data_IF_508574557720
#
_entry.id   IF_508574557720
#
_cell.length_a   1.000
_cell.length_b   1.000
_cell.length_c   1.000
_cell.angle_alpha   90.00
_cell.angle_beta   90.00
_cell.angle_gamma   90.00
#
_symmetry.space_group_name_H-M   'P 1'
#
loop_
_entity.id
_entity.type
_entity.pdbx_description
1 polymer ?
#
# COMPACT_ATOMS: atom_id res chain seq x y z
N UNK A 1 12.76 0.66 -14.13
CA UNK A 1 13.08 1.52 -12.87
C UNK A 1 14.37 1.83 -12.65
N UNK A 2 14.99 3.09 -12.39
CA UNK A 2 16.02 2.86 -11.63
C UNK A 2 15.95 3.31 -9.76
N UNK A 3 16.82 2.65 -9.18
CA UNK A 3 16.80 3.03 -8.04
C UNK A 3 18.03 3.40 -7.20
N UNK A 4 18.27 4.49 -6.51
CA UNK A 4 19.28 5.42 -5.72
C UNK A 4 19.10 5.35 -4.27
N UNK A 5 19.57 4.68 -3.75
CA UNK A 5 19.87 4.28 -2.37
C UNK A 5 21.12 5.45 -1.69
N UNK A 6 21.41 6.24 -1.80
CA UNK A 6 22.99 7.39 -1.80
C UNK A 6 22.19 8.75 -1.56
N UNK A 7 22.16 9.51 -0.65
CA UNK A 7 22.14 10.79 -0.55
C UNK A 7 23.58 11.24 -1.42
N UNK A 8 23.34 12.24 -2.35
CA UNK A 8 24.48 13.10 -2.89
C UNK A 8 23.73 14.60 -2.75
N UNK A 9 25.10 15.52 -2.28
CA UNK A 9 25.17 16.41 -2.77
C UNK A 9 24.84 17.28 -3.84
N UNK A 10 24.12 18.26 -3.56
CA UNK A 10 23.37 19.18 -4.85
C UNK A 10 24.25 19.89 -5.50
N UNK A 11 25.69 20.25 -5.34
CA UNK A 11 26.76 20.18 -6.44
C UNK A 11 26.76 19.10 -7.67
N UNK A 12 25.77 17.49 -7.68
CA UNK A 12 25.47 16.70 -8.42
C UNK A 12 24.43 16.99 -9.03
N UNK A 13 23.55 17.65 -8.78
CA UNK A 13 22.50 17.96 -9.27
C UNK A 13 22.36 18.06 -11.14
N UNK A 14 23.69 19.02 -11.47
CA UNK A 14 23.76 18.95 -13.06
C UNK A 14 23.61 17.85 -13.81
N UNK A 15 24.91 16.39 -12.90
CA UNK A 15 24.74 15.40 -13.49
C UNK A 15 23.56 14.29 -13.44
N UNK A 16 22.53 14.72 -11.96
CA UNK A 16 21.68 14.23 -11.93
C UNK A 16 20.52 14.39 -13.12
N UNK A 17 20.08 15.59 -13.01
CA UNK A 17 19.34 15.72 -14.32
C UNK A 17 19.72 15.40 -15.76
N UNK A 18 21.67 15.46 -15.99
CA UNK A 18 21.48 14.60 -17.21
C UNK A 18 21.40 13.13 -17.28
N UNK A 19 21.74 12.45 -16.26
CA UNK A 19 21.23 11.00 -15.74
C UNK A 19 19.71 10.44 -16.31
N UNK A 20 19.52 11.49 -16.10
CA UNK A 20 17.94 11.32 -15.44
C UNK A 20 17.36 12.01 -17.36
N UNK A 21 17.46 12.82 -17.81
CA UNK A 21 17.70 13.07 -19.24
C UNK A 21 17.65 12.08 -20.17
N UNK A 22 18.85 11.20 -20.50
CA UNK A 22 19.58 10.74 -21.01
C UNK A 22 18.50 8.95 -20.97
N UNK A 23 17.77 8.72 -19.57
CA UNK A 23 16.96 7.33 -19.07
C UNK A 23 15.82 7.76 -19.88
N UNK A 24 15.17 8.92 -19.48
CA UNK A 24 13.96 9.56 -19.84
C UNK A 24 13.74 9.32 -22.09
N UNK A 25 14.54 10.00 -22.18
CA UNK A 25 14.80 9.98 -23.89
C UNK A 25 15.19 8.34 -24.31
N UNK A 26 15.69 7.24 -23.74
CA UNK A 26 15.87 5.97 -23.87
C UNK A 26 14.85 5.29 -24.10
N UNK A 27 14.02 6.11 -22.80
CA UNK A 27 12.25 5.50 -22.48
C UNK A 27 11.58 5.14 -23.77
N UNK A 28 11.85 6.65 -24.20
CA UNK A 28 11.17 6.95 -25.46
C UNK A 28 11.25 6.43 -26.46
N UNK A 29 12.30 6.15 -27.12
CA UNK A 29 13.09 5.46 -28.01
C UNK A 29 12.76 3.70 -27.83
N UNK A 30 12.91 3.40 -26.90
CA UNK A 30 12.39 1.63 -26.30
C UNK A 30 10.63 1.91 -26.10
N UNK A 31 9.92 2.46 -26.42
CA UNK A 31 8.66 2.91 -26.12
C UNK A 31 8.09 2.06 -24.41
N UNK A 32 8.59 2.09 -24.32
CA UNK A 32 8.42 2.25 -22.44
C UNK A 32 8.39 3.06 -20.99
N UNK A 33 7.36 2.95 -20.39
CA UNK A 33 7.22 3.55 -19.17
C UNK A 33 8.67 3.14 -18.52
N UNK A 34 9.07 4.22 -17.79
CA UNK A 34 10.00 4.41 -16.81
C UNK A 34 10.21 5.80 -15.40
N UNK A 35 10.61 4.95 -14.77
CA UNK A 35 10.82 6.03 -13.76
C UNK A 35 12.20 6.00 -12.97
N UNK A 36 11.97 7.06 -12.28
CA UNK A 36 13.72 7.32 -10.83
C UNK A 36 13.07 7.24 -9.08
N UNK A 37 13.25 6.03 -8.90
CA UNK A 37 13.05 5.61 -7.84
C UNK A 37 14.44 6.28 -6.82
N UNK A 38 14.22 7.44 -5.91
CA UNK A 38 15.27 7.51 -4.93
C UNK A 38 14.97 8.01 -3.52
N UNK A 39 15.97 7.67 -2.57
CA UNK A 39 15.65 8.12 -0.85
C UNK A 39 15.62 9.35 -0.52
N UNK A 40 15.33 10.15 0.30
CA UNK A 40 15.26 11.58 0.45
C UNK A 40 15.80 12.04 -0.45
N UNK A 41 16.33 13.33 -0.32
CA UNK A 41 16.52 14.24 -1.35
C UNK A 41 18.34 13.68 -2.15
N UNK A 42 18.03 12.72 -2.53
CA UNK A 42 19.20 12.16 -3.60
C UNK A 42 19.12 12.02 -4.74
N UNK A 43 17.67 13.07 -5.25
CA UNK A 43 17.74 13.15 -6.97
C UNK A 43 16.81 14.46 -6.50
N UNK A 44 16.53 14.99 -8.04
CA UNK A 44 16.00 16.03 -8.32
C UNK A 44 14.34 15.66 -8.09
N UNK A 45 13.28 16.69 -8.37
CA UNK A 45 11.90 16.63 -8.48
C UNK A 45 12.13 16.02 -9.47
N UNK A 46 10.62 15.21 -9.58
CA UNK A 46 9.92 14.24 -10.53
C UNK A 46 10.27 13.05 -10.13
N UNK A 47 11.21 12.46 -8.97
CA UNK A 47 11.16 11.06 -9.01
C UNK A 47 10.26 10.45 -7.70
N UNK A 48 10.38 9.42 -7.84
CA UNK A 48 9.13 8.66 -6.69
C UNK A 48 10.09 8.79 -5.72
N UNK A 49 9.39 8.96 -4.57
CA UNK A 49 10.25 8.89 -3.21
C UNK A 49 10.31 7.73 -2.32
N UNK A 50 11.26 7.35 -2.10
CA UNK A 50 11.81 6.06 -1.32
C UNK A 50 11.68 6.25 0.07
N UNK A 51 10.85 5.81 0.35
CA UNK A 51 10.91 5.86 2.02
C UNK A 51 11.54 4.83 3.03
N UNK A 52 12.91 5.26 3.79
CA UNK A 52 13.77 4.16 4.36
C UNK A 52 12.50 3.89 5.42
N UNK A 53 12.31 1.86 5.10
CA UNK A 53 11.29 1.40 5.94
C UNK A 53 9.90 2.16 6.18
N UNK A 54 9.33 1.25 6.44
CA UNK A 54 7.44 1.70 6.41
C UNK A 54 7.30 2.96 7.56
N UNK A 55 8.20 2.92 8.82
CA UNK A 55 7.95 3.68 9.90
C UNK A 55 7.94 5.00 9.17
N UNK A 56 8.32 5.55 7.89
CA UNK A 56 8.07 6.77 7.39
C UNK A 56 7.01 7.39 6.04
N UNK A 57 6.89 6.08 5.67
CA UNK A 57 5.64 5.69 4.94
C UNK A 57 4.51 6.79 5.08
N UNK A 58 4.00 7.98 4.17
CA UNK A 58 2.60 8.51 4.38
C UNK A 58 1.35 7.74 5.42
N UNK A 59 0.68 8.00 5.95
CA UNK A 59 -0.28 7.83 6.18
C UNK A 59 -1.59 7.86 5.98
N UNK A 60 -1.47 9.08 4.80
CA UNK A 60 -2.88 8.80 4.38
C UNK A 60 -2.87 9.06 2.44
N UNK A 61 -3.96 9.18 1.79
CA UNK A 61 -3.49 9.33 0.62
C UNK A 61 -2.90 10.60 0.26
N UNK A 62 -1.63 10.34 -1.04
CA UNK A 62 -1.05 11.15 -1.43
C UNK A 62 -1.59 11.86 -2.69
N UNK A 63 -1.32 12.65 -3.23
CA UNK A 63 -1.18 12.87 -4.77
C UNK A 63 -0.13 12.58 -5.68
N UNK A 64 1.12 11.94 -4.76
CA UNK A 64 2.37 11.71 -5.38
C UNK A 64 2.25 9.82 -5.57
N UNK A 65 3.28 9.39 -6.25
CA UNK A 65 3.46 8.18 -6.09
C UNK A 65 5.02 8.06 -5.44
N UNK A 66 5.15 7.00 -4.23
CA UNK A 66 6.12 6.76 -3.20
C UNK A 66 6.08 5.41 -3.06
N UNK A 67 7.12 5.31 -2.48
CA UNK A 67 7.67 3.24 -2.03
C UNK A 67 8.71 3.40 -0.84
N UNK A 68 8.15 3.09 -0.07
CA UNK A 68 9.18 2.49 1.27
C UNK A 68 9.66 1.11 0.51
N UNK A 69 11.08 0.90 1.21
CA UNK A 69 11.67 -0.02 1.41
C UNK A 69 11.39 -1.01 2.60
N UNK A 70 11.55 -1.96 2.50
CA UNK A 70 11.47 -3.27 3.89
C UNK A 70 12.36 -4.29 3.70
N UNK A 71 13.13 -4.68 5.08
CA UNK A 71 13.70 -6.34 4.72
C UNK A 71 12.95 -7.05 5.21
N UNK A 72 12.58 -8.44 4.73
CA UNK A 72 11.40 -9.64 4.81
C UNK A 72 12.00 -10.09 6.19
N UNK A 73 13.41 -9.35 6.63
CA UNK A 73 13.37 -10.30 8.30
C UNK A 73 13.95 -8.76 9.15
N UNK A 74 14.51 -9.02 10.10
CA UNK A 74 14.35 -7.70 10.66
C UNK A 74 16.06 -6.84 10.49
N UNK A 75 17.24 -7.25 9.25
CA UNK A 75 18.37 -6.96 8.88
C UNK A 75 17.95 -6.98 7.15
N UNK A 76 18.83 -6.07 6.39
CA UNK A 76 18.72 -5.95 5.07
C UNK A 76 19.50 -7.37 4.14
N UNK A 77 20.82 -7.40 5.22
CA UNK A 77 21.56 -8.27 4.67
C UNK A 77 21.14 -9.70 5.60
N UNK A 78 21.83 -10.99 4.79
CA UNK A 78 21.50 -12.06 5.40
C UNK A 78 22.14 -12.17 6.99
N UNK A 79 21.47 -12.78 7.94
CA UNK A 79 22.29 -13.42 9.05
C UNK A 79 21.93 -14.65 9.54
N UNK A 80 23.10 -15.48 9.95
CA UNK A 80 22.36 -16.91 10.21
C UNK A 80 21.43 -16.89 11.71
N UNK A 81 20.38 -17.70 10.99
CA UNK A 81 19.32 -17.87 12.22
C UNK A 81 18.26 -16.85 12.13
N UNK A 82 18.42 -15.78 11.39
CA UNK A 82 17.70 -14.90 10.98
C UNK A 82 16.14 -15.38 10.58
N UNK A 83 14.91 -15.11 11.37
CA UNK A 83 13.56 -15.72 10.73
C UNK A 83 13.02 -14.49 9.66
N UNK A 84 12.29 -14.95 8.81
CA UNK A 84 11.57 -13.88 7.91
C UNK A 84 10.50 -13.69 8.97
N UNK A 85 10.00 -12.05 8.53
CA UNK A 85 8.14 -11.85 9.10
C UNK A 85 7.11 -12.76 8.32
N UNK A 86 6.45 -12.67 9.44
CA UNK A 86 4.91 -13.69 8.23
C UNK A 86 4.40 -13.06 7.31
N UNK A 87 3.90 -14.04 6.20
CA UNK A 87 3.66 -13.78 5.09
C UNK A 87 2.38 -12.95 4.91
N UNK A 88 1.54 -12.64 6.27
CA UNK A 88 0.26 -11.62 6.37
C UNK A 88 0.79 -9.98 6.30
N UNK A 89 1.45 -9.96 6.75
CA UNK A 89 2.71 -8.69 7.35
C UNK A 89 2.93 -8.37 5.74
N UNK A 90 3.46 -9.05 5.14
CA UNK A 90 3.78 -8.34 4.01
C UNK A 90 2.92 -7.60 2.71
N UNK A 91 1.45 -9.16 3.35
CA UNK A 91 -0.08 -8.42 2.46
C UNK A 91 -0.17 -7.18 2.88
N UNK A 92 -0.34 -7.30 3.94
CA UNK A 92 -1.60 -6.15 4.61
C UNK A 92 -0.26 -5.03 4.33
N UNK A 93 0.92 -4.66 4.00
CA UNK A 93 1.61 -3.43 3.50
C UNK A 93 1.49 -3.30 2.43
N UNK A 94 1.50 -4.60 1.39
CA UNK A 94 1.21 -4.50 0.03
C UNK A 94 0.07 -3.60 -0.20
N UNK A 95 -1.42 -4.00 0.30
CA UNK A 95 -2.55 -3.06 0.35
C UNK A 95 -2.36 -1.63 1.11
N UNK A 96 -2.23 -1.53 2.17
CA UNK A 96 -1.94 -0.26 2.92
C UNK A 96 -0.95 0.51 1.92
N UNK A 97 -0.10 0.22 0.98
CA UNK A 97 0.85 1.01 0.76
C UNK A 97 -0.17 1.19 -1.08
N UNK A 98 -0.65 0.11 -1.44
CA UNK A 98 -1.21 0.51 -3.09
C UNK A 98 -2.38 1.83 -2.86
N UNK A 99 -3.14 1.32 -1.76
CA UNK A 99 -4.19 2.25 -1.41
C UNK A 99 -4.35 3.81 -1.19
N UNK A 100 -3.13 3.95 -0.54
CA UNK A 100 -2.76 5.38 -0.58
C UNK A 100 -1.69 6.27 -1.63
N UNK A 101 -1.35 5.47 -3.11
CA UNK A 101 -0.84 5.73 -3.89
C UNK A 101 1.00 5.19 -3.64
N UNK A 102 1.05 4.06 -2.87
CA UNK A 102 2.82 3.82 -3.02
C UNK A 102 2.69 2.35 -3.82
N UNK A 103 3.94 2.46 -4.00
CA UNK A 103 4.51 0.50 -4.27
C UNK A 103 4.95 -0.19 -2.94
N UNK A 104 5.36 -0.77 -2.99
CA UNK A 104 6.06 -2.05 -1.92
C UNK A 104 7.46 -2.33 -2.40
N UNK A 105 8.50 -2.03 -1.89
CA UNK A 105 9.87 -2.81 -2.20
C UNK A 105 10.24 -3.63 -0.94
N UNK A 106 10.35 -5.11 -1.56
CA UNK A 106 10.87 -5.76 -0.62
C UNK A 106 11.71 -6.57 -0.28
N UNK A 107 12.82 -6.16 0.33
CA UNK A 107 14.19 -6.77 -0.11
C UNK A 107 14.48 -7.92 0.69
N UNK A 108 15.16 -9.14 0.28
CA UNK A 108 15.40 -10.52 0.32
C UNK A 108 16.72 -10.21 0.83
N UNK A 109 17.23 -11.22 1.63
CA UNK A 109 18.18 -11.73 2.19
C UNK A 109 19.03 -12.77 1.61
N UNK A 110 19.83 -12.74 0.48
CA UNK A 110 20.26 -13.66 0.08
C UNK A 110 21.66 -14.19 0.54
N UNK A 111 21.84 -15.79 1.04
CA UNK A 111 22.90 -16.22 1.16
C UNK A 111 24.57 -15.77 0.57
N UNK A 112 25.60 -15.87 1.15
CA UNK A 112 26.83 -15.80 0.06
C UNK A 112 26.97 -16.45 -1.06
N UNK A 113 25.93 -17.42 -1.12
CA UNK A 113 26.55 -18.77 -2.28
C UNK A 113 25.42 -18.26 -3.84
N UNK A 114 24.39 -16.68 -2.98
CA UNK A 114 23.16 -16.27 -3.78
C UNK A 114 22.43 -16.96 -3.39
N UNK A 115 21.94 -17.93 -3.00
CA UNK A 115 20.80 -18.89 -2.08
C UNK A 115 19.54 -18.35 -1.65
N UNK A 116 18.98 -18.45 -1.68
CA UNK A 116 17.14 -17.70 -0.61
C UNK A 116 17.22 -18.73 0.16
N UNK A 117 17.24 -18.46 1.48
CA UNK A 117 16.88 -19.34 2.55
C UNK A 117 15.00 -19.68 2.06
N UNK A 118 15.17 -20.95 2.37
CA UNK A 118 13.92 -21.55 2.43
C UNK A 118 13.10 -20.72 3.14
N UNK A 119 12.92 -20.50 4.61
CA UNK A 119 11.75 -19.41 5.07
C UNK A 119 11.57 -18.58 4.18
N UNK A 120 12.60 -17.95 3.56
CA UNK A 120 12.12 -16.42 3.22
C UNK A 120 11.48 -16.86 1.91
N UNK A 121 11.93 -18.11 0.57
CA UNK A 121 11.00 -18.66 0.15
C UNK A 121 9.69 -18.91 0.33
N UNK A 122 9.10 -19.63 1.22
CA UNK A 122 8.21 -19.68 1.46
C UNK A 122 7.11 -18.60 1.99
N UNK A 123 7.88 -17.35 2.41
CA UNK A 123 6.95 -16.21 2.45
C UNK A 123 6.83 -15.77 1.44
N UNK A 124 7.63 -15.72 0.05
CA UNK A 124 7.68 -14.80 -0.79
C UNK A 124 6.78 -15.87 -2.01
N UNK A 125 6.55 -17.12 -1.39
CA UNK A 125 5.05 -17.71 -2.26
C UNK A 125 3.86 -17.70 -2.21
N UNK A 126 3.94 -17.58 -0.50
CA UNK A 126 2.83 -17.21 0.23
C UNK A 126 1.82 -15.85 -0.19
N UNK A 127 2.34 -15.47 -0.07
CA UNK A 127 2.67 -13.50 -0.93
C UNK A 127 2.18 -13.99 -1.97
N UNK A 128 2.47 -14.48 -2.97
CA UNK A 128 2.33 -14.54 -4.32
C UNK A 128 0.83 -15.64 -4.73
N UNK A 129 0.80 -16.75 -4.21
CA UNK A 129 0.05 -17.41 -3.73
C UNK A 129 -1.76 -15.81 -3.35
N UNK A 130 -1.29 -15.40 -2.39
CA UNK A 130 -2.42 -14.21 -2.67
C UNK A 130 -2.74 -13.22 -3.70
N UNK A 131 -1.69 -12.66 -4.43
CA UNK A 131 -1.46 -11.82 -5.32
C UNK A 131 -2.00 -13.03 -6.86
N UNK A 132 -1.62 -14.43 -6.66
CA UNK A 132 -2.54 -14.96 -8.05
C UNK A 132 -4.07 -14.86 -7.91
N UNK A 133 -4.68 -14.72 -7.09
CA UNK A 133 -6.28 -14.49 -6.51
C UNK A 133 -6.74 -13.05 -6.80
N UNK A 134 -6.04 -12.37 -5.92
CA UNK A 134 -5.87 -10.84 -5.68
C UNK A 134 -5.44 -9.25 -6.29
N UNK A 135 -4.32 -10.18 -7.38
CA UNK A 135 -3.65 -9.20 -7.78
C UNK A 135 -4.26 -8.07 -8.70
N UNK A 136 -5.30 -8.27 -9.58
CA UNK A 136 -6.32 -7.65 -9.80
C UNK A 136 -6.87 -6.31 -9.07
N UNK A 137 -6.59 -6.45 -7.81
CA UNK A 137 -7.02 -5.29 -7.38
C UNK A 137 -5.49 -4.27 -6.45
N UNK A 138 -4.28 -4.69 -7.34
CA UNK A 138 -2.88 -4.17 -7.12
C UNK A 138 -2.49 -3.86 -8.19
N UNK A 139 -2.40 -4.80 -9.14
CA UNK A 139 -1.65 -4.06 -10.29
C UNK A 139 -2.66 -2.96 -11.19
N UNK A 140 -1.41 -2.15 -11.46
CA UNK A 140 -1.94 -1.09 -12.60
C UNK A 140 -3.54 -0.28 -11.63
N UNK A 141 -3.72 -0.33 -10.72
CA UNK A 141 -4.32 -0.04 -9.61
C UNK A 141 -3.91 1.11 -9.48
N UNK A 142 -5.49 2.40 -9.18
CA UNK A 142 -4.96 3.71 -8.63
C UNK A 142 -5.92 3.69 -7.12
N UNK A 143 -5.47 4.69 -6.27
CA UNK A 143 -6.27 4.82 -5.33
C UNK A 143 -7.51 5.53 -5.44
N UNK A 144 -8.56 5.04 -4.74
CA UNK A 144 -9.85 5.60 -4.81
C UNK A 144 -9.40 6.94 -4.18
N UNK A 145 -10.94 7.73 -4.50
CA UNK A 145 -10.74 9.26 -2.96
C UNK A 145 -10.54 9.07 -1.85
N UNK A 146 -10.97 7.89 -1.53
CA UNK A 146 -10.75 7.42 0.11
C UNK A 146 -9.52 6.48 0.21
N UNK A 147 -8.37 6.25 1.06
CA UNK A 147 -8.10 5.09 0.54
C UNK A 147 -8.11 3.82 1.31
N UNK A 148 -8.97 4.59 3.07
CA UNK A 148 -9.78 3.09 3.46
C UNK A 148 -11.14 3.55 4.66
N UNK A 149 -11.19 3.34 4.83
CA UNK A 149 -12.37 2.96 6.24
C UNK A 149 -12.13 2.02 7.49
N UNK A 150 -12.61 1.97 8.57
CA UNK A 150 -12.59 1.19 9.66
C UNK A 150 -11.49 1.60 10.73
N UNK A 151 -11.73 1.17 12.13
CA UNK A 151 -10.79 1.22 12.90
C UNK A 151 -9.08 1.78 12.78
N UNK A 152 -8.52 1.23 12.29
CA UNK A 152 -7.27 0.92 11.70
C UNK A 152 -7.52 2.51 11.06
N UNK A 153 -8.02 2.61 10.12
CA UNK A 153 -8.18 4.12 9.41
C UNK A 153 -8.26 5.31 10.26
N UNK A 154 -9.25 5.32 11.33
CA UNK A 154 -9.47 6.04 11.93
C UNK A 154 -8.58 6.69 12.68
N UNK A 155 -8.04 5.11 13.26
CA UNK A 155 -7.12 5.88 14.39
C UNK A 155 -5.43 6.25 13.68
N UNK A 156 -5.12 5.63 12.57
CA UNK A 156 -4.24 6.36 11.82
C UNK A 156 -3.83 7.85 11.35
N UNK A 157 -5.64 8.75 11.40
CA UNK A 157 -6.04 9.76 11.41
C UNK A 157 -5.74 10.60 12.75
N UNK A 158 -6.29 10.14 13.95
CA UNK A 158 -6.22 10.33 15.16
C UNK A 158 -4.75 10.26 16.12
N UNK A 159 -4.09 9.48 14.94
CA UNK A 159 -2.66 9.63 15.72
C UNK A 159 -1.44 10.53 14.74
N UNK A 160 -1.70 10.68 13.43
CA UNK A 160 -1.14 11.97 12.57
C UNK A 160 -1.71 13.46 13.73
N UNK A 161 -2.81 13.47 13.25
CA UNK A 161 -3.35 14.38 14.46
C UNK A 161 -2.22 15.16 15.24
N UNK A 162 -1.94 14.11 16.65
CA UNK A 162 -1.38 14.10 17.91
C UNK A 162 -0.28 13.93 17.40
N UNK A 163 0.40 13.49 16.32
CA UNK A 163 2.09 14.02 16.28
C UNK A 163 2.08 15.13 15.69
N UNK A 164 1.34 15.61 14.89
CA UNK A 164 1.44 17.08 14.24
C UNK A 164 1.23 18.33 15.05
N UNK A 165 -0.04 17.89 16.66
CA UNK A 165 0.49 18.86 17.75
C UNK A 165 1.91 18.55 18.19
N UNK A 166 2.55 17.42 18.79
CA UNK A 166 3.57 17.36 19.69
C UNK A 166 4.85 17.94 18.75
N UNK A 167 5.08 17.40 17.09
CA UNK A 167 5.52 18.75 16.30
C UNK A 167 5.75 20.06 16.39
N UNK A 168 4.52 20.55 16.54
CA UNK A 168 4.24 22.17 17.03
C UNK A 168 4.50 22.41 18.19
N UNK A 169 4.42 21.89 19.60
CA UNK A 169 5.33 22.20 20.83
C UNK A 169 6.24 22.12 20.61
N UNK A 170 7.06 21.06 19.66
CA UNK A 170 8.58 20.85 19.80
C UNK A 170 9.42 22.11 19.09
N UNK A 171 8.70 22.82 18.23
CA UNK A 171 9.46 24.11 17.48
C UNK A 171 8.77 25.04 18.52
N UNK A 172 7.49 25.33 19.08
CA UNK A 172 7.91 26.41 19.97
C UNK A 172 8.88 26.12 21.40
N UNK A 173 9.03 25.44 21.82
CA UNK A 173 10.10 24.82 22.59
C UNK A 173 11.39 24.69 22.17
N UNK A 174 11.81 25.52 21.19
CA UNK A 174 13.84 25.43 20.58
C UNK A 174 13.99 23.87 20.96
N UNK A 175 12.96 22.77 20.41
CA UNK A 175 13.70 21.86 21.09
C UNK A 175 13.68 21.44 19.35
N UNK A 176 14.76 21.73 18.78
CA UNK A 176 15.19 21.21 17.34
C UNK A 176 15.19 19.42 17.40
N UNK A 177 14.40 18.57 17.41
CA UNK A 177 14.50 17.62 17.54
C UNK A 177 14.01 17.08 15.40
N UNK A 178 15.45 17.08 14.85
CA UNK A 178 14.88 16.83 13.56
C UNK A 178 14.24 16.22 13.02
N UNK A 179 13.40 16.58 11.87
CA UNK A 179 11.92 16.00 10.97
C UNK A 179 11.69 14.62 11.69
N UNK A 180 11.56 13.84 12.17
CA UNK A 180 10.91 13.04 13.44
C UNK A 180 9.63 13.24 12.80
N UNK A 181 9.14 12.92 11.48
CA UNK A 181 7.75 12.65 11.23
C UNK A 181 7.87 11.45 11.94
N UNK A 182 6.59 11.38 13.12
CA UNK A 182 6.41 10.01 13.82
C UNK A 182 5.02 9.44 12.63
N UNK A 183 5.49 9.70 11.51
CA UNK A 183 4.59 8.50 10.62
C UNK A 183 5.22 6.80 10.79
N UNK A 184 4.72 6.30 11.62
CA UNK A 184 4.38 4.88 11.81
C UNK A 184 3.26 4.32 10.94
N UNK A 185 3.80 3.98 9.08
CA UNK A 185 2.65 3.54 8.59
C UNK A 185 2.75 1.67 9.46
N UNK A 186 3.04 1.71 9.97
CA UNK A 186 2.90 0.38 10.49
C UNK A 186 1.90 -0.19 11.02
N UNK A 187 1.43 -1.47 10.39
CA UNK A 187 0.45 -2.16 10.77
C UNK A 187 -0.51 -2.24 12.02
N UNK A 188 -1.14 -1.87 12.28
CA UNK A 188 -2.24 -1.87 13.19
C UNK A 188 -1.79 -2.62 14.74
N UNK A 189 -1.23 -2.39 15.76
CA UNK A 189 -0.76 -3.50 17.04
C UNK A 189 -2.02 -4.21 17.23
N UNK A 190 -3.16 -3.99 17.07
CA UNK A 190 -3.93 -4.74 17.89
C UNK A 190 -4.51 -5.77 16.23
N UNK A 191 -4.27 -5.73 15.38
CA UNK A 191 -3.98 -6.46 13.58
C UNK A 191 -5.45 -5.39 13.24
N UNK A 192 -6.50 -6.33 11.96
CA UNK A 192 -7.07 -5.63 11.50
C UNK A 192 -8.53 -6.54 11.51
N UNK A 193 -9.42 -5.76 11.68
CA UNK A 193 -10.67 -6.42 11.68
C UNK A 193 -11.75 -5.92 10.31
N UNK A 194 -13.07 -7.01 10.54
CA UNK A 194 -13.62 -6.78 9.47
C UNK A 194 -14.03 -5.22 8.95
N UNK A 195 -14.41 -4.51 9.70
CA UNK A 195 -14.22 -3.25 9.24
C UNK A 195 -13.52 -2.48 8.99
N UNK A 196 -12.23 -2.83 9.05
CA UNK A 196 -11.06 -2.04 7.94
C UNK A 196 -10.92 -2.90 6.89
N UNK A 197 -10.82 -1.79 5.72
CA UNK A 197 -11.31 -1.41 4.31
C UNK A 197 -10.33 -1.06 3.58
N UNK A 198 -9.97 -1.17 2.67
CA UNK A 198 -8.77 -0.46 1.50
C UNK A 198 -9.30 -0.67 0.42
N UNK A 199 -9.39 0.62 -0.29
CA UNK A 199 -10.34 1.23 -1.37
C UNK A 199 -8.64 1.38 -2.57
N UNK A 200 -9.01 0.82 -3.70
CA UNK A 200 -8.69 0.64 -5.01
C UNK A 200 -9.52 0.81 -5.86
N UNK A 201 -8.64 1.28 -7.12
CA UNK A 201 -9.68 1.60 -8.27
C UNK A 201 -8.87 1.12 -9.91
N UNK A 202 -9.21 0.36 -10.36
CA UNK A 202 -9.08 0.57 -11.93
C UNK A 202 -10.02 0.91 -12.81
N UNK A 203 -9.85 2.04 -14.21
CA UNK A 203 -10.93 1.96 -14.32
C UNK A 203 -12.68 2.78 -13.44
N UNK A 204 -13.67 2.07 -13.76
CA UNK A 204 -15.20 2.02 -13.22
C UNK A 204 -15.00 1.00 -12.60
N UNK A 205 -14.05 0.29 -11.80
CA UNK A 205 -14.04 -0.79 -10.86
C UNK A 205 -13.41 -0.51 -9.99
N UNK A 206 -14.20 -0.29 -8.76
CA UNK A 206 -13.70 -0.12 -7.56
C UNK A 206 -13.79 -1.79 -6.60
N UNK A 207 -12.30 -1.68 -5.92
CA UNK A 207 -12.26 -2.86 -5.24
C UNK A 207 -12.20 -1.81 -4.02
N UNK A 208 -12.82 -3.23 -2.96
CA UNK A 208 -12.66 -2.91 -1.58
C UNK A 208 -12.35 -4.36 -1.18
N UNK A 209 -10.84 -3.87 -0.32
CA UNK A 209 -10.08 -4.94 0.37
C UNK A 209 -10.44 -4.94 1.87
N UNK A 210 -10.95 -6.18 2.22
CA UNK A 210 -12.41 -6.99 3.72
C UNK A 210 -10.68 -7.14 4.50
N UNK A 211 -9.58 -6.08 5.18
CA UNK A 211 -8.63 -6.52 6.11
C UNK A 211 -8.26 -8.05 6.86
N UNK A 212 -9.78 -8.48 6.99
CA UNK A 212 -9.77 -9.86 8.07
C UNK A 212 -11.51 -10.30 7.46
N UNK A 213 -11.71 -11.34 7.98
CA UNK A 213 -13.10 -12.21 7.20
C UNK A 213 -13.84 -11.76 8.04
N UNK A 214 -14.82 -11.56 7.45
CA UNK A 214 -16.27 -10.83 8.15
C UNK A 214 -17.13 -11.86 8.61
N UNK A 215 -16.90 -13.10 8.16
CA UNK A 215 -17.52 -14.31 8.29
C UNK A 215 -18.79 -14.12 7.91
N UNK A 216 -20.34 -13.70 7.78
CA UNK A 216 -21.52 -13.71 7.12
C UNK A 216 -21.60 -12.27 6.52
N UNK A 217 -21.30 -11.30 6.78
CA UNK A 217 -21.45 -10.09 6.20
C UNK A 217 -20.24 -9.36 6.66
N UNK A 218 -19.94 -8.81 5.09
CA UNK A 218 -19.13 -7.16 5.46
C UNK A 218 -20.12 -5.92 4.73
N UNK A 219 -19.86 -5.00 5.62
CA UNK A 219 -20.30 -3.84 5.64
C UNK A 219 -19.64 -2.37 5.18
N UNK A 220 -19.81 -1.96 4.05
CA UNK A 220 -18.92 -0.89 3.79
C UNK A 220 -19.96 0.22 3.56
N UNK A 221 -19.25 1.30 4.41
CA UNK A 221 -19.98 2.68 5.33
C UNK A 221 -19.35 3.89 4.26
N UNK A 222 -18.59 3.46 3.74
CA UNK A 222 -18.04 4.61 2.26
C UNK A 222 -19.25 4.67 1.14
N UNK A 223 -19.92 3.30 0.68
CA UNK A 223 -20.59 3.09 -0.30
C UNK A 223 -22.45 3.33 0.40
N UNK A 224 -22.81 4.32 1.42
CA UNK A 224 -23.96 4.37 1.88
C UNK A 224 -24.44 4.91 0.53
N UNK A 225 -25.99 4.78 0.80
CA UNK A 225 -26.88 5.30 0.27
C UNK A 225 -26.79 6.88 -0.11
N UNK A 226 -26.72 7.13 0.78
CA UNK A 226 -26.80 8.60 0.89
C UNK A 226 -25.31 9.17 0.48
N UNK A 227 -24.43 8.76 0.15
CA UNK A 227 -22.60 9.46 0.04
C UNK A 227 -22.92 9.49 -1.66
N UNK A 228 -21.93 10.59 -2.40
CA UNK A 228 -22.24 11.03 -3.18
C UNK A 228 -21.15 10.38 -4.50
N UNK A 229 -21.01 8.83 -4.37
CA UNK A 229 -21.01 7.97 -5.21
C UNK A 229 -21.35 8.31 -6.20
N UNK A 230 -21.11 8.28 -7.49
CA UNK A 230 -21.98 8.47 -8.81
C UNK A 230 -22.36 6.91 -9.43
N UNK A 231 -23.13 6.84 -9.99
CA UNK A 231 -23.58 5.59 -10.28
C UNK A 231 -24.42 4.53 -9.60
N UNK A 232 -24.29 3.34 -9.95
CA UNK A 232 -25.44 2.11 -9.47
C UNK A 232 -25.00 1.31 -9.06
N UNK A 233 -24.22 0.36 -8.21
CA UNK A 233 -24.02 -0.97 -7.87
C UNK A 233 -24.63 -1.57 -8.58
N UNK A 234 -24.30 -2.40 -9.66
CA UNK A 234 -24.60 -3.85 -10.37
C UNK A 234 -24.31 -5.07 -9.97
N UNK A 235 -23.16 -5.11 -9.77
CA UNK A 235 -22.33 -6.32 -9.42
C UNK A 235 -21.29 -6.12 -8.26
N UNK A 236 -21.28 -7.07 -7.65
CA UNK A 236 -20.49 -7.11 -6.48
C UNK A 236 -19.48 -8.67 -6.46
N UNK A 237 -18.41 -9.31 -6.42
CA UNK A 237 -17.57 -10.28 -6.89
C UNK A 237 -16.78 -9.94 -5.77
N UNK A 238 -16.66 -11.42 -5.05
CA UNK A 238 -15.46 -12.08 -4.26
C UNK A 238 -14.25 -12.47 -5.18
N UNK A 239 -12.66 -11.78 -5.38
CA UNK A 239 -12.00 -12.50 -6.03
C UNK A 239 -11.66 -14.00 -5.43
N UNK A 240 -11.54 -14.52 -6.40
CA UNK A 240 -10.96 -16.15 -5.97
C UNK A 240 -12.35 -16.89 -6.03
N UNK A 241 -13.53 -16.59 -5.55
CA UNK A 241 -14.95 -17.05 -5.48
C UNK A 241 -15.77 -17.34 -6.59
N UNK A 242 -16.54 -17.97 -7.18
CA UNK A 242 -17.49 -18.40 -8.28
C UNK A 242 -18.53 -17.56 -8.14
N UNK A 243 -18.24 -16.48 -9.24
CA UNK A 243 -20.21 -16.01 -9.19
C UNK A 243 -20.59 -14.29 -8.78
N UNK A 244 -21.29 -14.24 -8.82
CA UNK A 244 -21.49 -12.45 -8.07
C UNK A 244 -22.25 -12.48 -6.47
N UNK A 245 -22.07 -11.92 -5.31
CA UNK A 245 -22.69 -12.23 -3.94
C UNK A 245 -23.95 -10.99 -4.19
N UNK A 246 -25.05 -11.82 -3.04
CA UNK A 246 -25.91 -11.20 -2.87
C UNK A 246 -25.58 -9.76 -1.89
N UNK A 247 -25.86 -8.45 -2.41
CA UNK A 247 -26.03 -7.34 -1.62
C UNK A 247 -27.23 -6.25 -1.77
N UNK A 248 -26.93 -5.67 -0.69
CA UNK A 248 -28.07 -4.79 -0.61
C UNK A 248 -27.71 -3.17 -0.57
N UNK A 249 -28.41 -2.58 -0.48
CA UNK A 249 -27.51 -0.70 -0.22
C UNK A 249 -28.35 0.29 0.40
N UNK A 250 -28.01 0.68 1.61
CA UNK A 250 -29.17 1.63 2.42
C UNK A 250 -28.24 2.64 3.12
N UNK A 251 -28.56 3.31 3.97
CA UNK A 251 -27.91 4.64 4.45
C UNK A 251 -26.70 3.83 5.87
N UNK A 252 -26.97 2.85 5.94
CA UNK A 252 -25.46 2.50 6.82
C UNK A 252 -24.40 2.22 5.88
N UNK A 253 -24.73 1.35 4.61
CA UNK A 253 -23.68 0.87 3.48
C UNK A 253 -23.87 0.24 2.57
N UNK A 254 -23.08 -0.25 2.32
CA UNK A 254 -23.27 -1.81 1.01
C UNK A 254 -23.02 -2.82 1.77
N UNK A 255 -23.89 -3.80 2.11
CA UNK A 255 -24.16 -4.85 2.55
C UNK A 255 -23.54 -5.94 1.73
N UNK A 256 -22.67 -6.85 1.73
CA UNK A 256 -22.29 -7.87 1.12
C UNK A 256 -22.30 -9.17 1.87
N UNK A 257 -23.04 -10.57 1.66
CA UNK A 257 -23.17 -11.37 1.72
C UNK A 257 -22.21 -12.53 1.12
N UNK A 258 -21.32 -12.44 2.72
CA UNK A 258 -20.01 -13.76 2.68
C UNK A 258 -20.45 -14.98 1.99
N UNK A 259 -19.56 -15.58 1.58
CA UNK A 259 -19.43 -16.87 1.60
C UNK A 259 -19.01 -17.57 2.86
N UNK A 260 -19.16 -18.96 3.10
CA UNK A 260 -19.12 -20.27 4.02
C UNK A 260 -17.38 -19.85 4.00
N UNK A 261 -17.13 -20.60 2.68
CA UNK A 261 -15.44 -20.98 2.29
C UNK A 261 -14.83 -19.32 1.90
N UNK A 262 -13.40 -19.59 2.62
CA UNK A 262 -12.24 -18.70 2.38
C UNK A 262 -11.92 -19.07 1.18
N UNK A 263 -11.78 -17.67 0.02
CA UNK A 263 -11.28 -18.42 -1.25
C UNK A 263 -9.20 -18.12 -1.09
N UNK A 264 -9.06 -17.53 -0.18
CA UNK A 264 -7.70 -17.32 -0.36
C UNK A 264 -7.42 -17.24 1.42
N UNK A 265 -6.34 -16.90 2.47
CA UNK A 265 -6.01 -16.58 2.94
C UNK A 265 -5.51 -14.99 3.29
N UNK A 266 -5.54 -14.65 4.57
CA UNK A 266 -5.23 -12.83 4.89
C UNK A 266 -6.24 -11.94 4.30
N UNK A 267 -6.49 -11.44 3.55
CA UNK A 267 -7.32 -10.40 3.33
C UNK A 267 -8.11 -10.61 2.14
N UNK A 268 -9.53 -9.99 1.57
CA UNK A 268 -10.57 -10.30 0.75
C UNK A 268 -11.03 -9.01 0.00
N UNK A 269 -10.81 -9.31 -1.52
CA UNK A 269 -11.01 -8.56 -2.36
C UNK A 269 -12.78 -8.42 -2.85
N UNK A 270 -13.65 -7.63 -2.36
CA UNK A 270 -14.76 -7.44 -3.30
C UNK A 270 -14.33 -6.14 -4.59
N UNK A 271 -14.77 -7.13 -5.36
CA UNK A 271 -14.82 -6.41 -6.93
C UNK A 271 -15.62 -5.59 -7.13
N UNK A 272 -16.62 -4.19 -7.26
CA UNK A 272 -17.63 -3.77 -7.15
C UNK A 272 -17.72 -3.01 -8.81
N UNK A 273 -18.64 -3.00 -9.65
CA UNK A 273 -19.07 -2.40 -10.61
C UNK A 273 -19.99 -1.89 -10.78
N UNK A 274 -20.41 -0.77 -11.51
CA UNK A 274 -21.61 0.07 -12.09
C UNK A 274 -21.46 1.33 -11.25
N UNK A 275 -20.46 1.91 -10.51
CA UNK A 275 -20.09 2.99 -9.75
C UNK A 275 -19.01 3.60 -11.46
N UNK A 276 -19.57 5.05 -10.86
CA UNK A 276 -18.86 5.82 -11.82
C UNK A 276 -17.80 6.59 -10.69
N UNK A 277 -16.73 5.64 -11.49
CA UNK A 277 -15.12 6.58 -10.18
C UNK A 277 -14.78 7.76 -11.29
N UNK A 278 -14.21 8.86 -10.27
CA UNK A 278 -13.70 10.17 -10.65
C UNK A 278 -12.13 9.60 -10.01
#
# INVERSE_FOLDING_TARGET
>A
MLWFDMNTDHSWDPLKIRVAAYYFNRAEEWKKEVGISAKQAAWVSGQIMDYEREGRAPMELTDWVWQPDDPITNKFGYVEEQKPYPADQFVYKIIENVSKNGNFLLNISPKADGTIPQEQQDVLLAIGQWLEVNGEAIYYSRPWIKYGEGPAADGAAEAMVAARAKGFEGRLNGQNQGNQIVGGGGLPRKGYTPQDIRFTKHDDILYATVMSWPGEEAVITSLASDKSVQGKIKKVELLGHPGALKFTQDAAGLHVKFPTEKPCNYAYVLKISGLKLK
#
